data_IF_512953081224
#
_entry.id   IF_512953081224
#
_cell.length_a   1.000
_cell.length_b   1.000
_cell.length_c   1.000
_cell.angle_alpha   90.00
_cell.angle_beta   90.00
_cell.angle_gamma   90.00
#
_symmetry.space_group_name_H-M   'P 1'
#
loop_
_entity.id
_entity.type
_entity.pdbx_description
1 polymer ?
#
# COMPACT_ATOMS: atom_id res chain seq x y z
N UNK A 1 -15.71 14.88 -8.20
CA UNK A 1 -15.74 13.77 -8.61
C UNK A 1 -15.79 12.84 -7.33
N UNK A 2 -16.73 11.92 -7.65
CA UNK A 2 -17.32 11.35 -6.34
C UNK A 2 -17.18 9.78 -6.50
N UNK A 3 -16.34 9.59 -7.50
CA UNK A 3 -15.50 8.09 -7.54
C UNK A 3 -14.61 8.56 -6.51
N UNK A 4 -14.66 7.01 -5.78
CA UNK A 4 -13.84 6.46 -4.58
C UNK A 4 -13.27 5.57 -4.77
N UNK A 5 -11.48 4.87 -4.43
CA UNK A 5 -11.19 3.47 -4.14
C UNK A 5 -10.76 3.41 -3.00
N UNK A 6 -10.84 2.41 -2.13
CA UNK A 6 -10.50 2.01 -0.83
C UNK A 6 -9.68 0.39 -1.24
N UNK A 7 -8.75 0.46 -0.14
CA UNK A 7 -7.86 -0.77 0.13
C UNK A 7 -7.90 -1.21 1.54
N UNK A 8 -8.51 -1.93 1.88
CA UNK A 8 -8.81 -2.57 2.83
C UNK A 8 -8.16 -3.45 3.52
N UNK A 9 -7.31 -3.14 4.39
CA UNK A 9 -6.70 -4.75 4.92
C UNK A 9 -7.11 -6.03 5.72
N UNK A 10 -6.71 -7.07 5.53
CA UNK A 10 -7.62 -8.35 5.54
C UNK A 10 -8.15 -8.22 7.56
N UNK A 11 -9.11 -8.31 7.44
CA UNK A 11 -9.87 -8.40 9.00
C UNK A 11 -9.48 -9.86 9.53
N UNK A 12 -10.07 -10.35 10.65
CA UNK A 12 -9.38 -11.62 11.07
C UNK A 12 -8.41 -11.56 12.32
N UNK A 13 -8.14 -12.53 12.68
CA UNK A 13 -7.29 -13.24 13.73
C UNK A 13 -5.73 -12.65 12.99
N UNK A 14 -4.90 -13.04 13.89
CA UNK A 14 -3.18 -13.14 13.49
C UNK A 14 -2.76 -14.55 12.91
N UNK A 15 -3.30 -15.44 13.56
CA UNK A 15 -2.66 -17.06 12.89
C UNK A 15 -2.44 -17.30 11.59
N UNK A 16 -0.98 -17.81 11.22
CA UNK A 16 -0.85 -17.76 9.81
C UNK A 16 -1.86 -18.07 9.00
N UNK A 17 -2.27 -17.75 7.91
CA UNK A 17 -3.38 -17.79 6.61
C UNK A 17 -2.53 -17.86 5.27
N UNK A 18 -3.49 -18.57 4.67
CA UNK A 18 -2.59 -18.75 2.78
C UNK A 18 -3.82 -18.06 2.31
N UNK A 19 -4.77 -16.85 2.63
CA UNK A 19 -5.67 -16.37 2.31
C UNK A 19 -5.74 -14.79 3.07
N UNK A 20 -4.48 -14.48 2.42
CA UNK A 20 -3.92 -13.21 3.65
C UNK A 20 -4.02 -11.86 2.62
N UNK A 21 -5.18 -11.74 2.16
CA UNK A 21 -5.38 -10.73 0.76
C UNK A 21 -5.50 -9.66 1.44
N UNK A 22 -4.92 -8.00 0.58
CA UNK A 22 -6.32 -6.76 0.76
C UNK A 22 -7.38 -6.89 -0.24
N UNK A 23 -8.34 -6.57 0.42
CA UNK A 23 -9.98 -6.20 -0.32
C UNK A 23 -9.83 -4.75 -0.76
N UNK A 24 -10.37 -4.40 -2.24
CA UNK A 24 -10.76 -3.53 -2.61
C UNK A 24 -12.37 -3.13 -2.40
N UNK A 25 -12.84 -1.59 -2.48
CA UNK A 25 -14.41 -1.53 -2.43
C UNK A 25 -14.32 -0.17 -3.31
N UNK A 26 -15.07 0.26 -4.25
CA UNK A 26 -15.33 1.48 -4.62
C UNK A 26 -16.36 1.91 -4.33
N UNK A 27 -16.80 3.38 -4.16
CA UNK A 27 -17.88 4.08 -3.53
C UNK A 27 -18.03 5.27 -5.40
N UNK A 28 -19.10 5.32 -5.83
CA UNK A 28 -19.39 6.01 -6.48
C UNK A 28 -20.49 7.82 -6.58
N UNK A 29 -20.68 7.90 -5.20
CA UNK A 29 -21.17 9.21 -4.43
C UNK A 29 -20.95 9.13 -3.41
N UNK A 30 -19.73 9.35 -3.41
CA UNK A 30 -18.85 10.09 -2.48
C UNK A 30 -18.38 9.78 -1.02
N UNK A 31 -18.13 8.76 -1.16
CA UNK A 31 -17.85 7.70 0.17
C UNK A 31 -19.33 7.37 1.03
N UNK A 32 -20.52 7.57 0.34
CA UNK A 32 -21.95 7.15 1.03
C UNK A 32 -22.27 5.88 0.92
N UNK A 33 -22.48 5.36 -0.32
CA UNK A 33 -22.35 4.00 0.17
C UNK A 33 -20.94 3.03 -0.78
N UNK A 34 -20.72 1.79 -0.33
CA UNK A 34 -19.50 1.05 -1.09
C UNK A 34 -20.07 -0.15 -1.48
N UNK A 35 -19.26 -0.60 -2.47
CA UNK A 35 -19.72 -1.75 -3.41
C UNK A 35 -18.97 -3.05 -2.19
N UNK A 36 -19.73 -4.58 -2.26
CA UNK A 36 -18.85 -5.11 -1.23
C UNK A 36 -17.58 -4.90 -2.35
N UNK A 37 -16.92 -5.28 -0.71
CA UNK A 37 -15.48 -6.04 -1.15
C UNK A 37 -14.60 -6.77 -1.52
N UNK A 38 -13.97 -6.49 -2.49
CA UNK A 38 -13.53 -7.75 -3.82
C UNK A 38 -12.19 -8.18 -3.33
N UNK A 39 -11.73 -9.23 -3.20
CA UNK A 39 -10.42 -9.71 -2.88
C UNK A 39 -9.73 -9.21 -4.30
N UNK A 40 -8.00 -8.87 -3.67
CA UNK A 40 -7.06 -8.46 -4.41
C UNK A 40 -5.68 -9.89 -4.65
N UNK A 41 -5.19 -9.33 -5.88
CA UNK A 41 -3.84 -9.69 -6.04
C UNK A 41 -2.79 -9.23 -4.90
N UNK A 42 -3.02 -8.62 -4.12
CA UNK A 42 -1.70 -7.66 -2.84
C UNK A 42 -2.34 -8.52 -2.03
N UNK A 43 -0.79 -9.32 -1.13
CA UNK A 43 -0.92 -9.77 0.19
C UNK A 43 -0.64 -8.91 1.08
N UNK A 44 -1.52 -9.62 2.54
CA UNK A 44 -1.44 -8.66 3.55
C UNK A 44 -1.54 -9.23 4.47
N UNK A 45 -0.73 -9.26 5.72
CA UNK A 45 -0.28 -9.76 6.95
C UNK A 45 -1.28 -9.58 8.34
N UNK A 46 -2.26 -8.89 8.01
CA UNK A 46 -3.27 -7.88 8.49
C UNK A 46 -2.62 -7.01 9.34
N UNK A 47 -2.25 -6.26 8.42
CA UNK A 47 -1.23 -4.61 8.31
C UNK A 47 -1.61 -3.65 7.86
N UNK A 48 -2.35 -2.31 8.22
CA UNK A 48 -2.58 -1.28 7.52
C UNK A 48 -1.90 -0.96 6.20
N UNK A 49 -2.50 0.14 5.43
CA UNK A 49 -1.82 0.25 4.08
C UNK A 49 -2.04 1.40 3.93
N UNK A 50 -1.69 1.93 3.19
CA UNK A 50 -0.97 3.55 2.74
C UNK A 50 -1.59 3.73 1.20
N UNK A 51 -2.68 4.51 0.87
CA UNK A 51 -3.10 4.88 -0.28
C UNK A 51 -3.15 5.88 -0.68
N UNK A 52 -2.67 6.65 -1.94
CA UNK A 52 -2.57 8.00 -2.09
C UNK A 52 -2.53 8.33 -3.65
N UNK A 53 -3.22 9.66 -4.12
CA UNK A 53 -2.87 9.90 -5.46
C UNK A 53 -1.97 10.98 -5.34
N UNK A 54 -1.10 10.33 -6.51
CA UNK A 54 0.19 12.04 -6.31
C UNK A 54 -0.17 12.98 -7.81
N UNK A 55 0.29 13.97 -7.39
CA UNK A 55 0.57 14.63 -7.90
C UNK A 55 0.23 15.04 -9.73
N UNK A 56 1.02 13.96 -10.08
CA UNK A 56 0.83 13.29 -11.64
C UNK A 56 -0.62 12.37 -12.00
N UNK A 57 -1.71 12.12 -10.87
CA UNK A 57 -2.64 11.60 -11.00
C UNK A 57 -2.37 10.19 -10.82
N UNK A 58 -0.80 9.47 -11.07
CA UNK A 58 -0.94 7.85 -10.53
C UNK A 58 -1.20 7.87 -9.40
N UNK A 59 -1.79 6.35 -8.66
CA UNK A 59 -2.16 5.79 -7.42
C UNK A 59 -1.30 5.00 -6.76
N UNK A 60 -0.30 5.47 -5.65
CA UNK A 60 0.40 4.73 -4.89
C UNK A 60 -0.28 3.83 -3.89
N UNK A 61 -0.09 3.00 -4.04
CA UNK A 61 -0.40 1.60 -2.39
C UNK A 61 1.29 0.87 -2.21
N UNK A 62 0.84 1.37 -0.62
CA UNK A 62 1.99 0.87 0.25
C UNK A 62 1.73 -0.03 1.12
N UNK A 63 1.69 -1.38 0.93
CA UNK A 63 1.43 -2.51 1.55
C UNK A 63 2.63 -3.67 2.38
N UNK A 64 2.57 -4.63 2.90
CA UNK A 64 3.28 -5.23 3.09
C UNK A 64 2.91 -7.13 2.88
N UNK A 65 4.12 -6.97 1.50
CA UNK A 65 3.69 -8.30 0.45
C UNK A 65 4.20 -9.67 0.59
N UNK A 66 3.31 -10.04 1.73
CA UNK A 66 3.05 -11.22 2.11
C UNK A 66 2.12 -11.44 3.33
N UNK A 67 1.10 -12.99 3.35
CA UNK A 67 0.33 -13.36 4.31
C UNK A 67 0.15 -13.15 5.75
N UNK A 68 1.76 -13.21 6.18
CA UNK A 68 1.20 -13.49 7.62
C UNK A 68 2.61 -12.75 8.35
N UNK A 69 3.82 -11.97 7.72
CA UNK A 69 4.68 -11.08 8.08
C UNK A 69 4.73 -9.87 7.77
N UNK A 70 5.51 -9.13 8.54
CA UNK A 70 5.22 -7.37 7.91
C UNK A 70 6.81 -7.10 7.98
N UNK A 71 6.94 -7.90 6.66
CA UNK A 71 8.42 -7.78 5.54
C UNK A 71 7.92 -8.38 4.50
N UNK A 72 8.54 -7.67 2.82
CA UNK A 72 8.79 -6.59 2.97
C UNK A 72 7.82 -5.15 2.84
N UNK A 73 7.99 -3.68 3.01
CA UNK A 73 7.29 -3.04 2.56
C UNK A 73 7.31 -2.80 1.15
N UNK A 74 6.22 -3.22 0.77
CA UNK A 74 6.21 -3.01 -0.63
C UNK A 74 5.16 -1.88 -1.23
N UNK A 75 5.84 -1.13 -2.55
CA UNK A 75 5.28 -0.01 -3.00
C UNK A 75 4.48 -0.77 -4.57
N UNK A 76 3.68 -0.25 -5.08
CA UNK A 76 2.94 -0.51 -6.56
C UNK A 76 2.21 1.09 -6.68
N UNK A 77 2.73 0.91 -8.23
CA UNK A 77 1.99 1.53 -8.61
C UNK A 77 0.96 1.34 -10.08
N UNK A 78 -0.28 2.33 -10.01
CA UNK A 78 -1.39 2.10 -11.06
C UNK A 78 -1.24 3.71 -12.09
N UNK A 79 -0.99 3.69 -13.40
CA UNK A 79 -0.79 5.32 -14.25
C UNK A 79 -2.22 4.72 -14.79
N UNK A 80 -2.97 4.03 -14.81
CA UNK A 80 -4.48 3.91 -15.53
C UNK A 80 -5.23 3.97 -14.27
N UNK A 81 -5.48 4.86 -13.18
CA UNK A 81 -6.86 4.76 -12.57
C UNK A 81 -7.45 3.57 -11.91
N UNK A 82 -6.70 2.89 -11.53
CA UNK A 82 -6.31 1.85 -10.49
C UNK A 82 -6.97 0.24 -11.24
N UNK A 83 -7.00 0.29 -12.55
CA UNK A 83 -6.97 -0.72 -13.26
C UNK A 83 -5.48 -1.85 -13.18
N UNK A 84 -4.67 -1.24 -13.37
CA UNK A 84 -3.42 -2.50 -13.01
C UNK A 84 -2.55 -1.50 -12.32
N UNK A 85 -1.39 -2.24 -12.01
CA UNK A 85 -0.48 -2.32 -10.92
C UNK A 85 1.32 -3.01 -11.77
N UNK A 86 1.28 -2.04 -13.09
CA UNK A 86 2.44 -2.77 -13.40
C UNK A 86 4.03 -2.46 -12.61
N UNK A 87 3.92 -1.61 -12.08
CA UNK A 87 5.31 -1.04 -11.29
C UNK A 87 5.41 -1.12 -9.81
N UNK A 88 6.15 -1.95 -9.40
CA UNK A 88 6.19 -2.60 -8.35
C UNK A 88 7.60 -2.78 -7.55
N UNK A 89 7.86 -2.42 -5.92
CA UNK A 89 9.29 -2.89 -5.66
C UNK A 89 8.80 -2.71 -3.96
N UNK A 90 9.95 -3.57 -3.50
CA UNK A 90 10.72 -3.40 -2.15
C UNK A 90 10.75 -2.47 -1.64
N UNK A 91 10.75 -1.45 -0.95
CA UNK A 91 11.40 -0.35 -0.67
C UNK A 91 12.02 -0.47 0.45
N UNK A 92 11.79 -1.74 1.49
CA UNK A 92 12.51 -2.41 2.60
C UNK A 92 12.53 -3.54 2.70
N UNK A 93 13.09 -4.59 3.40
CA UNK A 93 12.97 -5.45 3.60
C UNK A 93 14.08 -6.18 4.72
N UNK A 94 14.26 -8.22 4.65
CA UNK A 94 15.11 -8.47 5.72
C UNK A 94 13.97 -8.69 6.90
N UNK A 95 15.51 -9.02 7.64
CA UNK A 95 14.86 -9.57 9.13
C UNK A 95 14.49 -8.43 9.69
N UNK A 96 13.50 -8.14 10.02
CA UNK A 96 13.20 -7.09 10.33
C UNK A 96 11.37 -6.40 10.28
N UNK A 97 10.53 -5.90 11.04
CA UNK A 97 9.34 -6.28 10.69
C UNK A 97 8.72 -4.09 10.42
N UNK A 98 8.15 -3.78 9.12
CA UNK A 98 7.97 -2.63 8.74
C UNK A 98 6.16 -2.61 8.89
N UNK A 99 5.53 -2.25 9.78
CA UNK A 99 3.96 -2.33 10.04
C UNK A 99 3.26 -0.40 9.78
N UNK A 100 2.01 -0.68 9.53
CA UNK A 100 1.49 0.85 10.25
C UNK A 100 1.92 1.96 9.00
N UNK A 101 2.14 1.69 7.43
CA UNK A 101 2.62 2.84 7.22
C UNK A 101 1.79 3.78 7.15
N UNK A 102 2.19 5.06 6.78
CA UNK A 102 1.76 6.52 6.10
C UNK A 102 2.39 7.41 5.33
N UNK A 103 1.52 7.75 3.83
CA UNK A 103 2.24 7.87 3.10
C UNK A 103 1.76 9.61 2.67
N UNK A 104 2.78 10.36 2.26
CA UNK A 104 2.58 11.86 1.83
C UNK A 104 3.42 11.95 0.52
N UNK A 105 2.72 13.11 -0.41
CA UNK A 105 3.42 13.74 -1.70
C UNK A 105 3.84 15.09 -1.03
N UNK A 106 5.39 15.28 -1.41
CA UNK A 106 5.41 16.76 -0.61
C UNK A 106 5.59 18.00 -1.73
N UNK A 107 5.36 19.18 -1.99
CA UNK A 107 5.82 19.81 -2.69
C UNK A 107 6.85 19.75 -4.00
N UNK A 108 7.89 19.36 -3.66
CA UNK A 108 9.25 18.87 -4.25
C UNK A 108 8.84 17.58 -5.21
N UNK A 109 7.79 17.14 -4.69
CA UNK A 109 7.26 15.66 -5.87
C UNK A 109 8.14 14.33 -5.08
N UNK A 110 8.51 14.40 -3.90
CA UNK A 110 9.40 13.23 -3.11
C UNK A 110 8.43 12.91 -2.32
N UNK A 111 8.12 11.38 -2.51
CA UNK A 111 7.38 10.54 -1.02
C UNK A 111 7.57 10.29 -0.41
N UNK A 112 6.83 10.71 0.43
CA UNK A 112 7.60 10.61 2.37
C UNK A 112 6.76 9.26 2.73
N UNK A 113 7.69 7.95 3.43
CA UNK A 113 6.71 7.08 4.13
C UNK A 113 7.28 7.05 5.71
N UNK A 114 6.03 6.87 6.68
CA UNK A 114 6.47 6.82 7.74
C UNK A 114 5.95 5.31 8.26
N UNK A 115 6.64 4.46 9.48
CA UNK A 115 6.26 3.36 9.71
C UNK A 115 6.91 3.21 10.51
N UNK A 116 5.90 2.00 11.28
CA UNK A 116 6.70 1.29 12.74
C UNK A 116 8.15 0.11 12.22
N UNK A 117 9.04 0.16 13.08
CA UNK A 117 10.11 -0.64 12.56
C UNK A 117 10.11 -1.45 14.05
N UNK A 118 11.36 -2.50 14.58
CA UNK A 118 11.86 -3.09 15.41
C UNK A 118 10.66 -3.33 16.03
N UNK A 119 9.55 -4.44 15.27
CA UNK A 119 8.96 -4.98 16.48
C UNK A 119 7.62 -3.52 17.02
N UNK A 120 7.66 -2.75 15.92
CA UNK A 120 6.67 -1.50 16.54
C UNK A 120 7.32 -0.51 17.49
N UNK A 121 8.93 -0.57 17.57
CA UNK A 121 9.21 0.02 19.27
C UNK A 121 9.96 1.23 18.68
N UNK A 122 10.22 1.39 16.88
CA UNK A 122 10.85 2.69 16.32
C UNK A 122 9.94 3.20 15.88
N UNK A 123 10.04 4.07 14.95
CA UNK A 123 9.66 5.19 13.68
C UNK A 123 10.52 5.09 12.78
N UNK A 124 10.76 4.14 11.57
CA UNK A 124 11.34 4.78 10.46
C UNK A 124 10.45 5.69 9.32
N UNK A 125 11.63 6.62 8.55
CA UNK A 125 11.27 7.62 7.70
C UNK A 125 11.81 7.17 6.14
N UNK A 126 10.92 6.81 5.21
CA UNK A 126 11.57 6.19 4.01
C UNK A 126 11.22 7.53 3.01
N UNK A 127 12.02 8.02 2.52
CA UNK A 127 12.13 8.87 1.26
C UNK A 127 12.52 9.05 0.06
N UNK A 128 11.74 8.75 -1.28
CA UNK A 128 12.32 8.20 -2.70
C UNK A 128 11.38 9.41 -3.76
N UNK A 129 11.81 9.37 -5.12
CA UNK A 129 11.52 9.81 -6.57
C UNK A 129 10.40 8.83 -6.84
N UNK A 130 9.50 9.53 -7.57
CA UNK A 130 8.18 7.92 -7.46
C UNK A 130 8.98 7.36 -8.83
N UNK A 131 9.97 7.40 -10.05
CA UNK A 131 10.93 7.14 -10.90
C UNK A 131 12.01 6.01 -9.84
N UNK A 132 12.41 6.14 -8.95
CA UNK A 132 12.33 5.01 -7.76
C UNK A 132 11.89 3.63 -8.19
N UNK A 133 10.56 3.35 -8.56
CA UNK A 133 9.53 2.49 -8.84
C UNK A 133 9.25 2.60 -10.23
N UNK A 134 9.07 3.30 -10.99
CA UNK A 134 8.69 3.20 -12.51
C UNK A 134 9.84 2.74 -13.29
N UNK A 135 10.96 3.00 -13.20
CA UNK A 135 12.02 2.73 -13.55
C UNK A 135 13.14 1.56 -13.36
N UNK A 136 12.38 0.67 -12.22
CA UNK A 136 13.10 -0.64 -12.11
C UNK A 136 12.49 -1.63 -13.03
N UNK A 137 13.59 -2.13 -13.46
CA UNK A 137 13.62 -3.61 -14.58
C UNK A 137 13.87 -4.73 -13.46
N UNK A 138 12.87 -5.38 -14.19
CA UNK A 138 13.05 -6.95 -13.30
C UNK A 138 14.02 -7.80 -13.48
#
# INVERSE_FOLDING_TARGET
>A
DDYLVCYIRRGGDFLPTDDGWLLRSESRDGGHTWTEAKQTEFKNPNSAVAFLRLQNGHLMLIFNDDMNVRTPLRVAVSTDDDETYPYARNVIGGDNTYAYPYAIQTKDGKIHIVCTTNNRTSILHITFDETAILDWEI
#
